data_IF_932174502891
#
_entry.id   IF_932174502891
#
_cell.length_a   1.000
_cell.length_b   1.000
_cell.length_c   1.000
_cell.angle_alpha   90.00
_cell.angle_beta   90.00
_cell.angle_gamma   90.00
#
_symmetry.space_group_name_H-M   'P 1'
#
loop_
_entity.id
_entity.type
_entity.pdbx_description
1 polymer ?
#
# COMPACT_ATOMS: atom_id res chain seq x y z
N UNK A 1 -13.77 -17.86 60.55
CA UNK A 1 -13.17 -18.76 59.39
C UNK A 1 -12.12 -17.35 59.06
N UNK A 2 -10.70 -17.99 58.93
CA UNK A 2 -9.59 -18.98 58.74
C UNK A 2 -10.24 -20.19 57.42
N UNK A 3 -9.12 -19.94 56.48
CA UNK A 3 -8.87 -20.74 55.12
C UNK A 3 -10.30 -21.25 54.42
N UNK A 4 -10.34 -21.06 53.34
CA UNK A 4 -10.64 -21.64 52.33
C UNK A 4 -10.49 -20.80 51.22
N UNK A 5 -9.40 -20.09 50.41
CA UNK A 5 -8.98 -19.59 49.23
C UNK A 5 -7.26 -20.05 49.00
N UNK A 6 -7.29 -21.42 48.62
CA UNK A 6 -5.92 -21.92 48.70
C UNK A 6 -5.92 -22.96 47.80
N UNK A 7 -6.31 -22.99 46.74
CA UNK A 7 -6.21 -24.11 45.75
C UNK A 7 -6.52 -23.86 44.39
N UNK A 8 -6.41 -22.45 44.07
CA UNK A 8 -6.24 -21.68 42.45
C UNK A 8 -5.22 -20.86 42.75
N UNK A 9 -4.40 -20.56 42.21
CA UNK A 9 -3.80 -20.90 40.69
C UNK A 9 -2.57 -21.99 40.78
N UNK A 10 -1.97 -23.31 41.71
CA UNK A 10 -0.99 -23.91 40.59
C UNK A 10 -0.69 -24.14 39.19
N UNK A 11 -1.83 -23.20 38.54
CA UNK A 11 -1.18 -23.98 37.04
C UNK A 11 -0.80 -22.36 35.99
N UNK A 12 0.18 -21.38 36.97
CA UNK A 12 0.45 -20.27 36.02
C UNK A 12 1.86 -20.45 35.80
N UNK A 13 2.67 -21.57 35.32
CA UNK A 13 3.67 -22.00 34.71
C UNK A 13 3.37 -22.47 33.28
N UNK A 14 2.98 -21.79 32.05
CA UNK A 14 3.50 -21.95 30.99
C UNK A 14 4.74 -21.55 30.72
N UNK A 15 5.46 -22.58 30.09
CA UNK A 15 7.09 -22.50 29.52
C UNK A 15 7.16 -21.42 28.27
N UNK A 16 7.89 -20.08 28.73
CA UNK A 16 7.42 -18.86 27.35
C UNK A 16 8.98 -20.01 26.86
N UNK A 17 8.69 -20.98 25.69
CA UNK A 17 9.60 -21.40 25.10
C UNK A 17 9.85 -20.03 23.99
N UNK A 18 10.69 -19.49 23.77
CA UNK A 18 11.20 -18.90 22.43
C UNK A 18 10.72 -18.84 21.39
N UNK A 19 9.55 -18.15 21.18
CA UNK A 19 8.71 -18.40 19.18
C UNK A 19 8.48 -17.33 18.75
N UNK A 20 9.22 -16.18 18.61
CA UNK A 20 8.63 -15.19 17.78
C UNK A 20 7.78 -15.61 16.56
N UNK A 21 6.60 -15.90 16.72
CA UNK A 21 5.45 -16.15 16.12
C UNK A 21 4.41 -15.08 15.83
N UNK A 22 4.58 -13.87 14.92
CA UNK A 22 3.32 -12.82 14.97
C UNK A 22 2.54 -12.80 13.36
N UNK A 23 1.48 -13.48 13.65
CA UNK A 23 0.59 -13.04 12.23
C UNK A 23 -0.60 -12.63 12.75
N UNK A 24 -1.41 -11.56 12.84
CA UNK A 24 -2.32 -11.40 12.20
C UNK A 24 -2.27 -10.31 10.84
N UNK A 25 -3.42 -9.81 10.43
CA UNK A 25 -4.19 -8.79 9.63
C UNK A 25 -4.55 -8.51 8.08
N UNK A 26 -5.82 -8.52 7.27
CA UNK A 26 -6.06 -8.19 6.83
C UNK A 26 -6.84 -6.53 6.10
N UNK A 27 -6.73 -5.72 5.18
CA UNK A 27 -7.96 -5.25 4.24
C UNK A 27 -7.47 -4.76 2.91
N UNK A 28 -8.67 -4.33 1.98
CA UNK A 28 -9.02 -4.67 0.80
C UNK A 28 -7.94 -4.76 -0.31
N UNK A 29 -8.14 -4.24 -1.97
CA UNK A 29 -8.20 -3.00 -2.68
C UNK A 29 -7.45 -1.64 -3.15
N UNK A 30 -6.46 -1.82 -3.47
CA UNK A 30 -5.80 -0.94 -4.64
C UNK A 30 -4.66 -0.21 -4.25
N UNK A 31 -3.49 -0.48 -3.91
CA UNK A 31 -2.16 0.89 -3.77
C UNK A 31 -0.90 -0.53 -4.17
N UNK A 32 0.44 0.75 -4.26
CA UNK A 32 1.99 -0.13 -5.23
C UNK A 32 2.28 -0.73 -5.31
N UNK A 33 2.49 -1.80 -5.98
CA UNK A 33 2.37 -3.62 -5.92
C UNK A 33 3.39 -4.20 -4.77
N UNK A 34 2.85 -5.25 -4.18
CA UNK A 34 4.19 -5.57 -3.38
C UNK A 34 4.86 -6.48 -4.14
N UNK A 35 6.24 -6.17 -4.40
CA UNK A 35 7.33 -7.21 -4.81
C UNK A 35 7.88 -8.47 -3.82
N UNK A 36 7.16 -9.33 -4.74
CA UNK A 36 7.17 -11.05 -4.06
C UNK A 36 7.47 -12.35 -4.51
N UNK A 37 8.40 -13.12 -3.84
CA UNK A 37 8.37 -14.19 -4.04
C UNK A 37 6.24 -15.00 -3.92
N UNK A 38 6.65 -15.52 -5.17
CA UNK A 38 5.24 -15.87 -5.12
C UNK A 38 4.55 -17.55 -5.37
N UNK A 39 5.32 -18.06 -5.68
CA UNK A 39 5.10 -19.63 -6.32
C UNK A 39 5.22 -20.40 -5.20
N UNK A 40 4.60 -21.48 -5.09
CA UNK A 40 5.02 -22.41 -3.83
C UNK A 40 6.03 -23.41 -3.82
N UNK A 41 6.18 -23.61 -5.49
CA UNK A 41 7.62 -24.59 -5.55
C UNK A 41 8.74 -23.76 -5.47
N UNK A 42 8.94 -22.28 -5.64
CA UNK A 42 9.73 -21.34 -5.34
C UNK A 42 9.81 -21.17 -3.50
N UNK A 43 8.60 -21.97 -2.46
CA UNK A 43 8.45 -21.55 -1.18
C UNK A 43 10.16 -21.94 -0.13
N UNK A 44 10.98 -23.00 -0.89
CA UNK A 44 12.05 -23.50 -0.90
C UNK A 44 13.20 -22.47 -0.84
N UNK A 45 12.82 -20.96 -1.53
CA UNK A 45 13.72 -20.03 -2.04
C UNK A 45 13.70 -18.44 -0.99
N UNK A 46 12.37 -18.96 -0.34
CA UNK A 46 11.83 -17.79 0.55
C UNK A 46 12.83 -17.73 1.22
N UNK A 47 13.63 -15.46 1.86
CA UNK A 47 13.96 -15.73 2.92
C UNK A 47 15.67 -15.88 2.25
N UNK A 48 15.46 -16.42 0.91
CA UNK A 48 17.32 -16.48 0.67
C UNK A 48 17.97 -15.65 -0.10
N UNK A 49 17.71 -14.45 -0.78
CA UNK A 49 18.28 -13.21 -1.15
C UNK A 49 17.39 -11.79 -0.44
N UNK A 50 18.68 -11.37 -0.59
CA UNK A 50 18.43 -10.18 0.05
C UNK A 50 18.31 -9.13 -0.19
N UNK A 51 17.13 -8.16 -0.44
CA UNK A 51 17.38 -6.56 -1.04
C UNK A 51 18.34 -5.67 -0.52
N UNK A 52 19.70 -5.73 -0.88
CA UNK A 52 20.28 -5.07 -0.35
C UNK A 52 20.55 -3.37 -0.37
N UNK A 53 19.58 -3.05 -1.74
CA UNK A 53 19.16 -1.65 -1.79
C UNK A 53 18.19 -1.78 -2.86
N UNK A 54 16.56 -0.67 -2.48
CA UNK A 54 16.33 -0.03 -3.22
C UNK A 54 16.80 1.78 -3.74
N UNK A 55 16.63 1.98 -5.26
CA UNK A 55 16.00 3.38 -5.55
C UNK A 55 14.73 3.38 -6.61
N UNK A 56 13.92 4.38 -5.67
CA UNK A 56 12.25 4.28 -6.29
C UNK A 56 12.40 6.06 -6.68
N UNK A 57 12.49 6.08 -7.84
CA UNK A 57 11.68 7.36 -8.80
C UNK A 57 10.70 7.54 -9.11
N UNK A 58 9.96 8.53 -8.31
CA UNK A 58 8.68 8.82 -8.90
C UNK A 58 8.06 10.27 -9.58
N UNK A 59 7.69 10.30 -10.80
CA UNK A 59 7.17 11.53 -11.19
C UNK A 59 5.37 11.57 -10.75
N UNK A 60 5.04 12.50 -9.97
CA UNK A 60 3.99 12.85 -9.48
C UNK A 60 3.41 13.57 -10.04
N UNK A 61 2.42 13.51 -11.25
CA UNK A 61 1.74 13.93 -11.59
C UNK A 61 -0.11 14.28 -11.25
N UNK A 62 -0.66 15.80 -12.15
CA UNK A 62 -2.13 15.25 -11.92
C UNK A 62 -2.88 14.26 -11.63
N UNK A 63 -3.70 13.40 -11.35
CA UNK A 63 -4.15 12.19 -11.32
C UNK A 63 -3.26 11.15 -11.79
N UNK A 64 -2.21 10.56 -11.97
CA UNK A 64 -1.38 9.66 -12.29
C UNK A 64 0.13 10.16 -11.44
N UNK A 65 0.97 8.65 -11.73
CA UNK A 65 2.29 8.82 -11.61
C UNK A 65 2.92 8.18 -12.54
N UNK A 66 4.44 8.47 -12.78
CA UNK A 66 4.98 7.03 -13.60
C UNK A 66 6.14 6.73 -12.30
N UNK A 67 6.76 5.75 -12.48
CA UNK A 67 7.35 4.81 -11.65
C UNK A 67 8.57 4.37 -11.99
N UNK A 68 9.39 4.45 -11.63
CA UNK A 68 10.88 3.97 -11.88
C UNK A 68 11.73 3.43 -10.57
N UNK A 69 11.09 1.49 -10.67
CA UNK A 69 12.21 0.82 -9.18
C UNK A 69 13.36 0.21 -9.59
N UNK A 70 14.44 0.58 -9.25
CA UNK A 70 15.83 -0.20 -9.08
C UNK A 70 15.71 -1.07 -8.17
N UNK A 71 16.07 -2.32 -8.17
CA UNK A 71 16.46 -3.01 -6.88
C UNK A 71 17.73 -4.04 -7.37
N UNK A 72 18.80 -4.20 -5.66
CA UNK A 72 19.73 -4.67 -5.58
C UNK A 72 19.82 -5.85 -5.07
N UNK A 73 19.41 -7.44 -5.52
CA UNK A 73 19.11 -8.37 -5.13
C UNK A 73 20.41 -9.25 -4.74
N UNK A 74 20.41 -9.54 -3.43
CA UNK A 74 21.88 -9.94 -3.20
C UNK A 74 21.77 -11.82 -2.42
N UNK A 75 21.91 -12.81 -3.63
CA UNK A 75 22.11 -14.10 -3.58
C UNK A 75 23.41 -14.23 -2.63
N UNK A 76 23.09 -14.46 -1.47
CA UNK A 76 24.28 -14.59 -0.04
C UNK A 76 24.05 -16.79 -0.41
N UNK A 77 23.93 -16.99 -1.04
CA UNK A 77 23.64 -18.71 -1.10
C UNK A 77 24.72 -19.21 -1.96
N UNK A 78 25.20 -20.42 -1.48
CA UNK A 78 26.71 -21.44 -2.82
C UNK A 78 26.26 -21.81 -3.80
N UNK A 79 24.81 -21.76 -4.07
CA UNK A 79 24.22 -21.97 -5.41
C UNK A 79 23.54 -20.54 -6.02
N UNK A 80 23.32 -20.81 -7.49
CA UNK A 80 22.41 -19.93 -8.21
C UNK A 80 20.70 -20.89 -6.87
N UNK A 81 19.65 -19.35 -7.39
CA UNK A 81 18.79 -19.92 -7.13
C UNK A 81 17.91 -18.92 -8.17
N UNK A 82 16.60 -19.68 -8.35
CA UNK A 82 15.57 -19.72 -9.36
C UNK A 82 14.16 -19.03 -8.86
N UNK A 83 13.53 -18.66 -8.99
CA UNK A 83 11.87 -18.06 -8.74
C UNK A 83 11.36 -17.19 -9.60
N UNK A 84 10.42 -16.90 -9.33
CA UNK A 84 8.69 -16.46 -10.00
C UNK A 84 9.00 -15.40 -9.01
N UNK A 85 9.13 -13.81 -9.63
CA UNK A 85 8.81 -12.90 -9.01
C UNK A 85 7.87 -11.62 -9.78
N UNK A 86 6.71 -11.08 -9.03
CA UNK A 86 6.32 -10.17 -9.57
C UNK A 86 5.08 -9.38 -8.59
N UNK A 87 4.23 -8.22 -9.23
CA UNK A 87 3.90 -6.98 -8.69
C UNK A 87 1.81 -7.72 -9.16
N UNK A 88 1.46 -7.41 -8.34
CA UNK A 88 -0.27 -7.59 -7.80
C UNK A 88 -0.78 -6.50 -8.73
N UNK A 89 -1.65 -6.58 -9.86
CA UNK A 89 -2.97 -5.39 -10.33
C UNK A 89 -3.49 -5.11 -9.50
N UNK A 90 -3.48 -5.20 -8.41
CA UNK A 90 -4.46 -5.04 -7.27
C UNK A 90 -3.58 -4.66 -6.03
N UNK A 91 -3.53 -3.41 -4.81
CA UNK A 91 -3.39 -3.73 -3.48
C UNK A 91 -3.90 -3.49 -2.66
N UNK A 92 -3.85 -2.34 -1.24
CA UNK A 92 -4.85 -1.69 -0.89
C UNK A 92 -3.99 -0.97 0.17
N UNK A 93 -4.70 0.43 0.32
CA UNK A 93 -3.98 1.05 2.12
C UNK A 93 -5.25 1.27 2.89
N UNK A 94 -5.05 0.66 4.16
CA UNK A 94 -5.54 0.65 4.90
C UNK A 94 -4.53 0.61 6.65
N UNK A 95 -4.33 1.62 7.24
CA UNK A 95 -3.51 2.33 8.33
C UNK A 95 -4.56 2.59 9.38
N UNK A 96 -3.85 2.21 10.61
CA UNK A 96 -5.01 2.80 11.88
C UNK A 96 -5.03 4.87 11.72
N UNK A 97 -4.14 5.15 11.30
CA UNK A 97 -3.99 6.86 10.95
C UNK A 97 -4.71 7.16 9.78
N UNK A 98 -5.16 6.66 9.07
CA UNK A 98 -5.66 6.65 7.38
C UNK A 98 -6.95 5.69 7.16
N UNK A 99 -7.64 5.54 8.03
CA UNK A 99 -9.04 5.08 7.84
C UNK A 99 -9.39 3.83 7.28
N UNK A 100 -9.52 4.57 6.35
CA UNK A 100 -9.31 3.84 4.83
C UNK A 100 -9.23 4.66 4.06
N UNK A 101 -8.09 4.38 2.39
CA UNK A 101 -8.29 4.73 1.04
C UNK A 101 -8.09 3.27 0.16
N UNK A 102 -8.95 3.48 -0.77
CA UNK A 102 -9.59 2.73 -2.12
C UNK A 102 -8.88 4.02 -3.18
N UNK A 103 -7.40 3.06 -3.59
CA UNK A 103 -6.80 3.45 -4.81
C UNK A 103 -7.52 2.27 -6.15
N UNK A 104 -7.49 3.01 -7.08
CA UNK A 104 -8.54 2.22 -8.17
C UNK A 104 -8.30 1.36 -8.73
N UNK A 105 -7.29 1.33 -9.54
CA UNK A 105 -5.96 1.05 -10.36
C UNK A 105 -5.03 -0.09 -10.03
N UNK A 106 -4.50 -0.71 -11.05
CA UNK A 106 -3.33 -1.77 -11.41
C UNK A 106 -2.01 -0.55 -11.36
N UNK A 107 -0.56 -1.11 -11.51
CA UNK A 107 0.02 -0.15 -12.64
C UNK A 107 -0.36 -1.16 -13.87
N UNK A 108 -0.34 0.13 -14.99
CA UNK A 108 -0.30 -0.05 -15.97
C UNK A 108 1.39 -0.27 -16.77
N UNK A 109 1.46 -0.56 -18.01
CA UNK A 109 2.12 -0.94 -19.35
C UNK A 109 3.98 -0.86 -18.34
N UNK A 110 3.33 -1.99 -17.79
CA UNK A 110 5.14 -2.81 -16.58
C UNK A 110 5.89 -3.19 -18.16
N UNK A 111 7.38 -2.32 -17.63
CA UNK A 111 8.46 -2.81 -18.40
C UNK A 111 9.22 -3.36 -16.96
N UNK A 112 9.98 -3.95 -17.25
CA UNK A 112 10.84 -5.09 -15.95
C UNK A 112 12.42 -5.91 -17.22
N UNK A 113 13.62 -5.16 -16.60
CA UNK A 113 14.79 -5.23 -16.80
C UNK A 113 15.39 -5.72 -15.67
N UNK A 114 15.71 -6.74 -15.80
CA UNK A 114 16.92 -7.58 -15.25
C UNK A 114 18.55 -7.84 -16.03
N UNK A 115 19.22 -6.95 -14.93
CA UNK A 115 20.72 -6.92 -15.67
C UNK A 115 20.73 -5.81 -16.41
N UNK A 116 19.65 -5.25 -16.65
CA UNK A 116 20.13 -3.90 -17.96
C UNK A 116 19.23 -4.66 -19.50
N UNK A 117 18.49 -6.17 -19.21
CA UNK A 117 18.16 -6.46 -20.23
C UNK A 117 16.89 -6.63 -20.14
N UNK A 118 15.72 -6.52 -21.24
CA UNK A 118 14.16 -6.73 -20.75
C UNK A 118 13.99 -8.01 -20.64
N UNK A 119 12.29 -8.63 -19.79
CA UNK A 119 12.29 -9.61 -19.52
C UNK A 119 10.84 -9.84 -19.77
N UNK A 120 10.10 -10.87 -20.51
CA UNK A 120 8.90 -11.08 -20.99
C UNK A 120 8.06 -11.16 -19.58
N UNK A 121 7.72 -9.79 -18.90
CA UNK A 121 6.52 -10.07 -17.99
C UNK A 121 5.56 -10.22 -18.17
N UNK A 122 4.74 -11.55 -18.28
CA UNK A 122 3.64 -12.03 -18.61
C UNK A 122 2.26 -11.78 -17.15
N UNK A 123 1.22 -11.26 -17.80
CA UNK A 123 0.11 -11.27 -17.21
C UNK A 123 -0.63 -12.88 -16.45
N UNK A 124 -0.31 -13.34 -15.22
CA UNK A 124 -0.77 -14.19 -15.28
C UNK A 124 -2.11 -14.20 -14.08
N UNK A 125 -3.42 -14.71 -14.90
CA UNK A 125 -4.46 -14.74 -14.09
C UNK A 125 -4.19 -16.26 -12.90
N UNK A 126 -5.61 -16.26 -12.17
CA UNK A 126 -5.35 -17.51 -11.02
C UNK A 126 -5.62 -18.33 -11.77
N UNK A 127 -6.17 -18.63 -12.87
CA UNK A 127 -5.94 -19.73 -13.37
C UNK A 127 -4.96 -20.45 -13.50
N UNK A 128 -3.84 -19.69 -14.75
CA UNK A 128 -2.47 -20.00 -15.14
C UNK A 128 -1.76 -20.47 -13.90
N UNK A 129 -1.90 -19.57 -12.69
CA UNK A 129 -1.49 -20.26 -11.35
C UNK A 129 -1.53 -21.22 -11.14
N UNK A 130 -3.04 -21.72 -10.99
CA UNK A 130 -3.76 -23.55 -10.69
C UNK A 130 -3.11 -24.63 -11.22
N UNK A 131 -3.18 -24.41 -12.59
CA UNK A 131 -2.43 -25.19 -13.59
C UNK A 131 -0.95 -25.47 -13.32
N UNK A 132 -0.29 -24.49 -12.99
CA UNK A 132 1.20 -24.50 -12.69
C UNK A 132 1.77 -25.31 -10.92
N UNK A 133 0.93 -26.25 -10.47
CA UNK A 133 1.00 -26.61 -9.05
C UNK A 133 1.52 -25.55 -8.04
N UNK A 134 0.96 -23.95 -8.28
CA UNK A 134 1.18 -23.47 -7.14
C UNK A 134 0.00 -23.30 -6.25
N UNK A 135 0.47 -23.90 -5.07
CA UNK A 135 -0.36 -24.62 -4.00
C UNK A 135 -1.67 -23.25 -3.39
N UNK A 136 -2.25 -23.55 -3.41
CA UNK A 136 -3.21 -22.25 -2.86
C UNK A 136 -3.21 -22.16 -1.96
N UNK A 137 -3.02 -22.96 -1.15
CA UNK A 137 -2.58 -23.06 0.62
C UNK A 137 -1.15 -21.80 1.05
N UNK A 138 -0.02 -21.64 -0.38
CA UNK A 138 0.92 -20.56 -0.04
C UNK A 138 0.42 -19.58 -0.82
N UNK A 139 -0.55 -19.32 -1.38
CA UNK A 139 -1.06 -18.22 -1.72
C UNK A 139 -2.14 -17.37 -0.80
N UNK A 140 -2.86 -18.35 -0.14
CA UNK A 140 -3.92 -18.21 0.92
C UNK A 140 -2.95 -18.02 1.99
N UNK A 141 -1.94 -18.18 2.65
CA UNK A 141 -0.80 -17.72 4.03
C UNK A 141 -0.42 -16.26 2.81
N UNK A 142 0.06 -16.30 2.27
CA UNK A 142 1.24 -15.08 1.57
C UNK A 142 -0.10 -13.96 1.55
N UNK A 143 -1.41 -14.15 1.67
CA UNK A 143 -2.31 -12.84 0.76
C UNK A 143 -3.58 -12.94 2.03
N UNK A 144 -3.25 -13.38 3.07
CA UNK A 144 -4.61 -13.58 3.98
C UNK A 144 -5.91 -13.86 3.38
N UNK A 145 -6.11 -15.05 2.73
CA UNK A 145 -7.10 -15.21 2.20
C UNK A 145 -7.66 -14.50 1.07
N UNK A 146 -7.08 -13.57 0.54
CA UNK A 146 -7.86 -13.25 -0.91
C UNK A 146 -6.90 -13.21 -2.25
N UNK A 147 -8.06 -13.43 -2.90
CA UNK A 147 -7.77 -14.42 -4.25
C UNK A 147 -7.53 -12.65 -5.07
N UNK A 148 -6.14 -12.69 -5.32
CA UNK A 148 -5.89 -11.38 -6.37
C UNK A 148 -5.59 -11.93 -7.82
N UNK A 149 -6.57 -11.80 -8.75
CA UNK A 149 -7.05 -13.05 -9.46
C UNK A 149 -5.76 -12.26 -10.83
N UNK A 150 -4.95 -11.30 -10.33
CA UNK A 150 -3.94 -11.07 -11.73
C UNK A 150 -2.74 -10.48 -11.18
N UNK A 151 -1.41 -10.98 -11.54
CA UNK A 151 -0.52 -10.72 -10.96
C UNK A 151 0.32 -10.37 -12.76
N UNK A 152 1.35 -9.19 -12.12
CA UNK A 152 2.22 -9.15 -13.71
C UNK A 152 3.70 -10.38 -12.61
N UNK A 153 4.22 -11.21 -13.59
CA UNK A 153 4.83 -12.04 -13.07
C UNK A 153 6.41 -12.47 -13.87
N UNK A 154 7.13 -12.50 -13.65
CA UNK A 154 8.59 -13.57 -14.70
C UNK A 154 9.63 -14.32 -13.52
N UNK A 155 9.81 -14.96 -14.36
CA UNK A 155 10.82 -15.73 -13.90
C UNK A 155 12.58 -14.86 -13.69
N UNK A 156 13.31 -15.33 -13.17
CA UNK A 156 14.93 -14.88 -12.80
C UNK A 156 15.67 -15.55 -12.20
N UNK A 157 16.85 -15.58 -12.57
CA UNK A 157 18.05 -16.35 -11.39
C UNK A 157 18.72 -15.75 -11.04
N UNK A 158 18.77 -15.62 -9.73
CA UNK A 158 19.82 -15.05 -9.13
C UNK A 158 21.07 -15.85 -8.46
N UNK A 159 22.05 -15.41 -9.73
CA UNK A 159 23.82 -16.29 -9.62
C UNK A 159 23.98 -16.05 -8.22
N UNK A 160 25.06 -17.50 -7.66
CA UNK A 160 25.64 -17.41 -6.64
C UNK A 160 26.41 -16.41 -5.91
N UNK A 161 26.35 -15.69 -4.76
CA UNK A 161 27.90 -14.48 -4.74
C UNK A 161 27.62 -13.75 -5.43
N UNK A 162 26.28 -13.11 -6.20
CA UNK A 162 25.83 -12.11 -6.93
C UNK A 162 24.61 -10.99 -6.48
N UNK A 163 25.02 -9.66 -6.95
CA UNK A 163 23.84 -9.02 -7.03
C UNK A 163 23.02 -9.30 -8.56
N UNK A 164 21.87 -9.38 -7.93
CA UNK A 164 21.00 -8.99 -9.34
C UNK A 164 20.53 -8.05 -9.25
N UNK A 165 20.43 -7.13 -10.89
CA UNK A 165 19.60 -5.56 -10.37
C UNK A 165 18.28 -5.75 -11.37
N UNK A 166 17.31 -5.51 -10.81
CA UNK A 166 15.66 -5.69 -11.33
C UNK A 166 15.54 -4.19 -11.24
N UNK A 167 15.48 -3.37 -12.76
CA UNK A 167 14.53 -1.92 -12.97
C UNK A 167 13.20 -2.46 -13.33
N UNK A 168 12.30 -1.91 -13.00
CA UNK A 168 10.69 -1.98 -13.03
C UNK A 168 10.24 -0.78 -13.46
N UNK A 169 9.56 -0.18 -14.43
CA UNK A 169 8.67 0.61 -14.87
C UNK A 169 7.00 0.53 -14.65
N UNK A 170 6.48 1.40 -14.38
CA UNK A 170 4.97 1.49 -14.56
C UNK A 170 4.23 2.63 -14.71
N UNK A 171 2.77 2.97 -14.69
CA UNK A 171 2.22 4.08 -14.71
C UNK A 171 0.87 3.78 -13.60
N UNK A 172 0.68 4.43 -12.91
CA UNK A 172 -0.68 4.08 -12.24
C UNK A 172 -1.88 5.60 -12.30
N UNK A 173 -2.94 4.77 -12.22
CA UNK A 173 -4.22 5.80 -12.39
C UNK A 173 -4.62 6.12 -10.65
N UNK A 174 -4.02 7.49 -10.64
CA UNK A 174 -4.19 8.28 -9.08
C UNK A 174 -6.02 8.74 -8.70
N UNK A 175 -6.12 9.20 -10.16
CA UNK A 175 -7.19 10.17 -10.06
C UNK A 175 -8.65 9.40 -9.25
N UNK A 176 -8.55 7.77 -9.20
CA UNK A 176 -9.48 7.43 -8.84
C UNK A 176 -9.72 6.99 -7.38
N UNK A 177 -8.70 7.42 -6.51
CA UNK A 177 -8.94 7.52 -5.20
C UNK A 177 -10.33 7.81 -3.99
N UNK A 178 -10.54 6.82 -3.17
CA UNK A 178 -10.89 7.52 -2.13
C UNK A 178 -11.00 7.02 -0.81
N UNK A 179 -10.57 8.58 0.09
CA UNK A 179 -11.07 8.04 1.34
C UNK A 179 -12.28 8.19 1.97
N UNK A 180 -12.01 7.66 3.13
CA UNK A 180 -13.32 7.33 4.13
C UNK A 180 -13.29 7.14 5.52
N UNK A 181 -14.26 7.92 6.25
CA UNK A 181 -13.57 7.78 7.87
C UNK A 181 -15.01 7.65 8.15
N UNK A 182 -15.83 6.55 8.54
CA UNK A 182 -17.20 6.36 8.92
C UNK A 182 -18.37 6.50 7.70
N UNK A 183 -19.00 6.93 8.25
CA UNK A 183 -19.96 7.44 7.18
C UNK A 183 -19.37 8.72 5.96
N UNK A 184 -18.45 9.05 6.28
CA UNK A 184 -17.74 10.47 5.28
C UNK A 184 -16.87 9.90 4.15
N UNK A 185 -17.40 10.18 3.13
CA UNK A 185 -16.45 9.83 1.97
C UNK A 185 -16.02 10.90 0.83
N UNK A 186 -14.78 10.73 0.71
CA UNK A 186 -14.12 11.86 -0.38
C UNK A 186 -13.46 11.03 -1.44
N UNK A 187 -13.76 11.62 -2.94
CA UNK A 187 -12.54 11.67 -3.77
C UNK A 187 -11.79 12.25 -4.16
N UNK A 188 -10.39 11.84 -4.39
CA UNK A 188 -9.29 12.63 -4.47
C UNK A 188 -8.12 11.93 -5.09
N UNK A 189 -7.01 12.32 -4.99
CA UNK A 189 -6.12 11.30 -5.76
C UNK A 189 -5.10 10.91 -4.61
N UNK A 190 -4.89 9.60 -4.95
CA UNK A 190 -3.86 9.07 -3.90
C UNK A 190 -2.44 8.41 -5.00
N UNK A 191 -1.29 8.67 -4.88
CA UNK A 191 -0.45 7.57 -4.78
C UNK A 191 0.10 6.78 -3.77
N UNK A 192 0.53 5.48 -4.04
CA UNK A 192 1.22 4.52 -3.23
C UNK A 192 1.97 3.58 -3.45
N UNK A 193 3.19 3.79 -1.99
CA UNK A 193 4.36 2.59 -2.49
C UNK A 193 4.30 1.28 -1.38
N UNK A 194 4.32 0.04 -1.65
CA UNK A 194 4.46 -0.86 -0.54
C UNK A 194 6.08 -1.53 -0.41
N UNK A 195 6.29 -0.89 0.82
CA UNK A 195 7.57 -1.00 1.75
C UNK A 195 7.69 -2.21 2.51
N UNK A 196 6.59 -2.61 3.00
CA UNK A 196 6.25 -3.58 4.01
C UNK A 196 6.51 -4.90 3.18
N UNK A 197 6.22 -5.03 2.21
CA UNK A 197 6.75 -6.30 1.11
C UNK A 197 8.26 -6.89 1.28
N UNK A 198 9.58 -5.65 1.70
CA UNK A 198 10.44 -6.44 1.63
C UNK A 198 11.05 -7.55 3.35
N UNK A 199 9.89 -7.90 3.83
CA UNK A 199 10.02 -8.61 4.66
C UNK A 199 9.93 -10.25 3.95
N UNK A 200 9.57 -9.91 2.76
CA UNK A 200 9.17 -11.27 1.73
C UNK A 200 11.03 -11.96 1.86
N UNK A 201 11.83 -10.81 1.57
CA UNK A 201 13.26 -11.09 1.29
C UNK A 201 13.97 -11.26 2.11
N UNK A 202 15.44 -11.77 2.04
CA UNK A 202 16.32 -12.57 3.07
C UNK A 202 16.76 -10.89 4.37
N UNK A 203 16.17 -10.67 5.83
CA UNK A 203 16.70 -9.67 5.78
C UNK A 203 15.94 -8.50 5.78
N UNK A 204 16.80 -7.15 6.19
CA UNK A 204 16.87 -5.87 6.07
C UNK A 204 17.08 -5.84 4.99
N UNK A 205 16.23 -4.17 4.64
CA UNK A 205 16.61 -3.63 3.48
C UNK A 205 17.70 -2.21 3.99
N UNK A 206 19.03 -2.78 3.25
CA UNK A 206 20.47 -1.93 3.75
C UNK A 206 20.43 -0.92 3.65
N UNK A 207 19.70 0.11 2.63
CA UNK A 207 19.89 1.29 2.36
C UNK A 207 18.83 0.81 1.13
N UNK A 208 17.85 2.43 1.44
CA UNK A 208 16.68 2.94 0.70
C UNK A 208 16.22 4.10 0.43
N UNK A 209 16.41 4.41 -0.65
CA UNK A 209 15.85 6.16 -0.84
C UNK A 209 14.64 6.00 -2.50
N UNK A 210 13.36 6.70 -1.95
CA UNK A 210 12.49 6.97 -2.55
C UNK A 210 12.54 8.43 -3.03
N UNK A 211 11.87 8.76 -4.11
CA UNK A 211 12.44 10.32 -4.50
C UNK A 211 11.23 10.84 -5.40
N UNK A 212 10.54 11.50 -4.90
CA UNK A 212 9.26 12.06 -5.71
C UNK A 212 9.36 13.30 -6.27
N UNK A 213 9.42 13.95 -7.25
CA UNK A 213 8.88 15.15 -8.28
C UNK A 213 7.37 15.16 -8.16
N UNK A 214 7.25 16.18 -8.22
CA UNK A 214 5.81 17.41 -7.97
C UNK A 214 5.71 17.51 -9.32
N UNK A 215 5.17 17.11 -9.93
CA UNK A 215 5.18 17.51 -11.72
C UNK A 215 3.70 18.13 -11.88
N UNK A 216 3.60 18.70 -13.06
CA UNK A 216 2.59 19.71 -13.80
C UNK A 216 1.92 20.66 -12.77
N UNK A 217 3.37 21.33 -12.02
CA UNK A 217 3.12 22.71 -10.79
C UNK A 217 1.84 21.85 -9.67
N UNK A 218 1.88 21.02 -9.63
CA UNK A 218 1.64 20.63 -8.19
C UNK A 218 2.56 21.02 -6.81
N UNK A 219 1.82 21.41 -5.99
CA UNK A 219 2.65 21.82 -4.84
C UNK A 219 2.60 21.08 -3.66
N UNK A 220 3.12 21.39 -2.39
CA UNK A 220 3.18 20.91 -1.28
C UNK A 220 1.80 21.39 -0.57
N UNK A 221 1.05 22.61 -1.09
CA UNK A 221 -0.14 23.10 -0.72
C UNK A 221 -1.66 22.17 -1.73
N UNK A 222 -0.93 21.36 -2.30
CA UNK A 222 -2.12 20.70 -3.16
C UNK A 222 -2.25 18.96 -2.46
N UNK A 223 -1.10 18.61 -1.16
CA UNK A 223 -0.83 17.62 -0.34
C UNK A 223 -1.92 18.14 0.94
N UNK A 224 -3.08 16.84 0.89
CA UNK A 224 -3.44 17.28 2.07
C UNK A 224 -3.37 15.76 3.07
N UNK A 225 -2.63 14.64 2.75
CA UNK A 225 -2.01 13.59 3.47
C UNK A 225 -0.85 13.27 2.89
N UNK A 226 -0.06 12.79 3.68
CA UNK A 226 1.31 12.39 3.54
C UNK A 226 1.40 11.33 4.78
N UNK A 227 2.02 10.16 4.02
CA UNK A 227 2.96 8.77 5.32
C UNK A 227 3.89 8.15 5.12
N UNK A 228 4.85 7.86 5.20
CA UNK A 228 5.37 8.19 6.81
C UNK A 228 5.84 9.71 7.29
N UNK A 229 4.92 10.39 8.21
CA UNK A 229 4.52 11.18 8.16
C UNK A 229 6.45 11.68 9.38
N UNK A 230 6.71 13.05 9.65
CA UNK A 230 8.00 13.38 10.14
C UNK A 230 8.91 12.64 9.25
N UNK A 231 9.17 12.07 8.62
CA UNK A 231 10.46 10.86 7.66
C UNK A 231 10.67 11.71 6.81
N UNK A 232 9.77 12.15 6.10
CA UNK A 232 10.01 12.01 4.55
C UNK A 232 10.48 14.28 4.88
N UNK A 233 10.89 14.18 3.94
CA UNK A 233 11.63 15.98 3.22
C UNK A 233 10.79 16.38 2.50
N UNK A 234 11.02 17.99 2.21
CA UNK A 234 10.42 18.45 1.16
C UNK A 234 11.57 19.60 0.74
N UNK A 235 11.55 19.42 -0.67
CA UNK A 235 12.21 21.21 -0.93
C UNK A 235 11.46 21.49 -2.14
N UNK A 236 10.78 22.66 -2.64
CA UNK A 236 11.07 22.92 -3.86
C UNK A 236 10.02 21.78 -4.71
N UNK A 237 9.19 21.39 -4.38
CA UNK A 237 8.35 20.51 -5.28
C UNK A 237 8.76 18.90 -5.26
N UNK A 238 9.87 18.84 -4.79
CA UNK A 238 10.89 17.52 -4.33
C UNK A 238 10.79 16.66 -2.81
N UNK A 239 10.12 15.96 -3.13
CA UNK A 239 9.72 14.90 -1.36
C UNK A 239 11.26 13.75 -1.68
N UNK A 240 11.95 13.68 -0.34
CA UNK A 240 13.10 12.54 0.15
C UNK A 240 12.70 11.72 1.12
N UNK A 241 12.05 10.58 1.10
CA UNK A 241 12.27 9.27 1.89
C UNK A 241 13.32 8.22 1.87
N UNK A 242 14.37 8.49 2.87
CA UNK A 242 15.75 8.09 2.78
C UNK A 242 15.78 7.05 4.23
N UNK A 243 16.07 5.70 4.21
CA UNK A 243 16.50 4.96 5.22
C UNK A 243 17.68 3.69 4.97
N UNK A 244 17.81 3.44 6.03
CA UNK A 244 19.24 2.49 6.29
C UNK A 244 19.07 1.48 6.97
N UNK A 245 19.21 -0.04 6.86
CA UNK A 245 18.92 -1.46 7.96
C UNK A 245 17.72 -1.15 8.26
N UNK A 246 16.90 -1.47 7.61
CA UNK A 246 15.14 -1.28 6.90
C UNK A 246 14.70 -2.70 7.56
N UNK A 247 14.06 -3.01 8.95
CA UNK A 247 13.04 -3.92 8.88
C UNK A 247 11.93 -2.90 8.34
N UNK A 248 11.04 -3.36 7.21
CA UNK A 248 10.02 -2.76 6.80
C UNK A 248 8.83 -2.93 7.43
N UNK A 249 7.50 -1.99 7.37
CA UNK A 249 6.37 -2.42 8.77
C UNK A 249 5.22 -1.37 7.52
N UNK A 250 4.14 -1.72 7.68
CA UNK A 250 3.06 -0.74 7.17
C UNK A 250 2.66 0.79 7.56
N UNK A 251 3.31 0.77 8.74
CA UNK A 251 3.99 2.08 8.96
C UNK A 251 4.85 3.12 8.11
N UNK A 252 5.93 1.89 7.24
CA UNK A 252 6.82 2.85 6.54
C UNK A 252 6.20 2.46 4.80
N UNK A 253 4.99 2.65 4.57
CA UNK A 253 4.60 2.48 3.15
C UNK A 253 4.10 3.69 2.76
N UNK A 254 4.91 4.56 2.03
CA UNK A 254 4.70 5.73 1.43
C UNK A 254 3.44 6.04 0.93
N UNK A 255 2.59 6.48 1.23
CA UNK A 255 1.13 7.25 0.67
C UNK A 255 1.51 8.85 0.83
N UNK A 256 0.81 8.92 -0.45
CA UNK A 256 0.32 10.31 -1.11
C UNK A 256 -0.97 10.58 -1.16
N UNK A 257 -1.79 11.53 -0.48
CA UNK A 257 -3.14 11.88 -0.41
C UNK A 257 -3.13 13.38 -0.85
N UNK A 258 -3.33 13.49 -2.09
CA UNK A 258 -3.53 15.43 -3.01
C UNK A 258 -4.79 15.27 -3.37
N UNK A 259 -4.70 16.84 -3.67
CA UNK A 259 -5.83 17.65 -3.72
C UNK A 259 -5.81 18.78 -5.17
N UNK A 260 -5.11 18.23 -6.30
CA UNK A 260 -5.08 19.59 -7.76
C UNK A 260 -6.89 18.77 -8.20
N UNK A 261 -6.87 19.94 -9.24
CA UNK A 261 -8.19 20.08 -9.73
C UNK A 261 -8.61 18.72 -10.64
N UNK A 262 -10.00 18.26 -9.96
CA UNK A 262 -10.25 16.57 -9.84
C UNK A 262 -10.92 16.74 -11.60
N UNK A 263 -10.51 17.39 -12.30
CA UNK A 263 -11.26 17.72 -14.03
C UNK A 263 -10.65 16.00 -13.93
N UNK A 264 -11.68 15.60 -15.06
CA UNK A 264 -11.28 13.97 -15.37
C UNK A 264 -10.40 13.69 -16.59
N UNK A 265 -9.25 13.42 -15.65
CA UNK A 265 -7.91 13.14 -16.99
C UNK A 265 -8.90 11.88 -17.59
N UNK A 266 -8.88 11.85 -19.01
CA UNK A 266 -8.90 10.78 -19.88
C UNK A 266 -7.72 9.79 -19.73
N UNK A 267 -7.30 8.90 -18.92
CA UNK A 267 -5.97 8.74 -18.74
C UNK A 267 -5.54 7.55 -19.50
N UNK A 268 -6.63 6.67 -20.41
CA UNK A 268 -6.46 5.72 -21.45
C UNK A 268 -6.25 6.80 -22.82
N UNK A 269 -6.67 7.75 -22.67
CA UNK A 269 -6.39 8.22 -24.39
C UNK A 269 -5.39 9.20 -24.28
N UNK A 270 -5.01 9.88 -23.37
CA UNK A 270 -4.34 10.99 -22.68
C UNK A 270 -2.84 10.42 -22.37
N UNK A 271 -2.93 9.12 -21.45
CA UNK A 271 -1.71 9.22 -20.84
C UNK A 271 -0.51 8.07 -21.13
N UNK A 272 -1.59 6.93 -21.54
CA UNK A 272 -1.19 5.45 -21.84
C UNK A 272 -0.60 5.51 -22.78
N UNK A 273 -1.33 6.02 -24.04
CA UNK A 273 -0.45 5.70 -25.87
C UNK A 273 1.45 6.78 -25.57
N UNK A 274 1.34 7.61 -24.15
CA UNK A 274 2.84 8.00 -24.16
C UNK A 274 3.55 7.40 -23.48
N UNK A 275 3.49 6.46 -22.70
CA UNK A 275 4.32 5.52 -21.37
C UNK A 275 5.53 5.34 -22.16
N UNK A 276 6.15 5.21 -23.49
CA UNK A 276 7.44 5.55 -24.00
C UNK A 276 8.10 6.73 -23.56
N UNK A 277 7.44 7.89 -24.07
CA UNK A 277 8.01 9.63 -23.48
C UNK A 277 7.89 9.33 -21.80
N UNK A 278 7.50 8.79 -20.92
CA UNK A 278 7.13 8.87 -20.10
C UNK A 278 8.46 8.12 -19.21
N UNK A 279 8.62 6.90 -19.74
CA UNK A 279 9.68 6.04 -19.71
C UNK A 279 11.41 7.19 -20.02
N UNK A 280 11.19 7.25 -21.17
CA UNK A 280 12.69 7.77 -21.35
C UNK A 280 12.43 9.46 -20.37
N UNK A 281 11.38 9.96 -20.08
CA UNK A 281 11.94 11.39 -18.93
C UNK A 281 12.09 10.67 -17.48
N UNK A 282 11.30 9.90 -17.02
CA UNK A 282 11.95 9.45 -15.67
C UNK A 282 13.52 8.70 -15.30
N UNK A 283 13.98 8.37 -16.93
CA UNK A 283 15.03 8.00 -16.97
C UNK A 283 16.43 8.90 -17.34
N UNK A 284 16.01 10.18 -17.58
CA UNK A 284 16.64 11.12 -17.11
C UNK A 284 16.37 12.41 -15.84
N UNK A 285 15.61 11.40 -14.85
CA UNK A 285 15.70 11.54 -13.49
C UNK A 285 16.51 12.45 -12.50
N UNK A 286 16.72 14.10 -12.25
CA UNK A 286 17.86 14.46 -11.73
C UNK A 286 18.36 13.56 -9.72
N UNK A 287 18.80 12.52 -9.95
CA UNK A 287 18.95 11.99 -8.62
C UNK A 287 19.87 12.81 -7.63
N UNK A 288 20.73 13.65 -8.69
CA UNK A 288 21.89 14.85 -7.93
C UNK A 288 20.78 15.64 -7.34
N UNK A 289 19.73 16.00 -7.06
CA UNK A 289 19.48 17.28 -7.16
C UNK A 289 18.78 17.02 -5.52
N UNK A 290 18.41 15.52 -5.56
CA UNK A 290 18.18 14.94 -4.04
C UNK A 290 19.28 14.75 -3.14
N UNK A 291 20.77 14.95 -3.64
CA UNK A 291 22.25 14.74 -3.14
C UNK A 291 21.85 15.30 -1.45
N UNK A 292 21.46 16.62 -1.20
CA UNK A 292 21.15 17.35 0.07
C UNK A 292 20.23 17.31 1.11
N UNK A 293 19.54 16.19 0.47
CA UNK A 293 18.02 15.87 1.36
C UNK A 293 18.57 15.84 2.52
N UNK A 294 19.11 15.33 3.17
CA UNK A 294 19.79 15.36 5.18
C UNK A 294 19.51 16.68 5.24
N UNK A 295 19.80 17.88 4.70
CA UNK A 295 18.93 18.87 5.13
C UNK A 295 17.97 20.04 5.07
N UNK A 296 17.37 19.14 4.34
CA UNK A 296 15.79 19.76 3.90
C UNK A 296 14.95 19.43 5.67
N UNK A 297 13.95 20.32 5.51
CA UNK A 297 13.00 20.45 6.62
C UNK A 297 12.21 19.15 6.22
N UNK A 298 11.76 18.40 7.38
CA UNK A 298 10.50 17.26 7.30
C UNK A 298 9.45 17.30 7.18
N UNK A 299 8.29 16.87 6.93
CA UNK A 299 7.45 17.53 6.94
C UNK A 299 5.96 16.73 7.32
N UNK A 300 5.15 17.22 8.12
CA UNK A 300 3.90 16.38 8.78
C UNK A 300 2.45 17.21 8.14
N UNK A 301 1.86 16.26 7.28
CA UNK A 301 0.80 16.50 6.53
C UNK A 301 0.05 15.32 7.34
N UNK A 302 -0.78 15.41 8.38
CA UNK A 302 -1.48 14.13 8.89
C UNK A 302 -3.17 14.46 8.38
N UNK A 303 -3.26 15.89 7.39
CA UNK A 303 -4.84 15.81 7.19
C UNK A 303 -5.59 14.91 6.12
N UNK A 304 -5.86 13.56 6.62
CA UNK A 304 -6.41 12.66 6.09
C UNK A 304 -7.85 12.53 6.21
N UNK A 305 -8.50 13.97 6.15
CA UNK A 305 -9.67 14.01 6.57
C UNK A 305 -11.21 14.18 4.92
N UNK A 306 -11.53 13.20 5.01
CA UNK A 306 -12.38 13.35 4.06
C UNK A 306 -13.68 14.54 3.98
N UNK A 307 -13.79 15.25 3.15
CA UNK A 307 -14.84 16.28 3.40
C UNK A 307 -16.10 15.93 3.48
N UNK A 308 -16.45 16.38 4.94
CA UNK A 308 -18.25 15.66 4.94
C UNK A 308 -18.73 16.60 4.35
N UNK A 309 -19.53 15.88 4.02
CA UNK A 309 -20.99 16.61 2.87
C UNK A 309 -21.99 17.16 3.77
N UNK A 310 -21.86 16.99 5.23
CA UNK A 310 -23.02 17.98 5.71
C UNK A 310 -24.62 17.11 6.06
N UNK A 311 -24.58 16.35 4.37
CA UNK A 311 -25.84 15.85 4.31
C UNK A 311 -26.35 14.31 4.73
N UNK A 312 -25.37 13.85 5.43
CA UNK A 312 -25.22 12.73 6.63
C UNK A 312 -25.59 13.10 7.92
N UNK A 313 -25.10 14.12 8.13
CA UNK A 313 -25.86 14.51 9.42
C UNK A 313 -27.52 15.11 9.34
N UNK A 314 -27.53 15.76 8.17
CA UNK A 314 -29.16 15.83 8.07
C UNK A 314 -29.70 15.13 8.29
N UNK A 315 -29.37 13.56 7.33
CA UNK A 315 -30.42 12.57 7.02
C UNK A 315 -30.49 11.36 9.20
N UNK A 316 -29.35 11.60 9.78
CA UNK A 316 -29.22 10.92 11.05
C UNK A 316 -30.15 12.00 11.72
N UNK A 317 -29.98 13.33 12.05
CA UNK A 317 -30.98 14.46 12.42
C UNK A 317 -32.45 14.14 12.54
N UNK A 318 -32.86 13.86 11.07
CA UNK A 318 -34.37 13.49 10.31
C UNK A 318 -34.55 12.33 10.59
N UNK A 319 -33.97 10.89 10.77
CA UNK A 319 -34.28 9.50 11.63
C UNK A 319 -34.28 9.88 13.35
N UNK A 320 -34.02 10.17 13.72
CA UNK A 320 -33.99 10.31 15.23
C UNK A 320 -35.12 11.64 15.47
N UNK A 321 -35.16 13.01 14.72
CA UNK A 321 -36.33 13.77 14.75
C UNK A 321 -37.73 12.84 14.26
N UNK A 322 -37.95 11.93 13.48
CA UNK A 322 -38.84 11.10 12.81
C UNK A 322 -39.30 9.86 14.23
N UNK A 323 -38.27 9.47 15.27
CA UNK A 323 -38.63 8.19 16.00
C UNK A 323 -39.12 9.32 17.11
N UNK A 324 -38.89 10.49 17.60
CA UNK A 324 -38.71 11.18 18.64
C UNK A 324 -40.63 11.83 18.35
N UNK A 325 -40.91 12.11 17.11
CA UNK A 325 -42.31 12.53 17.15
C UNK A 325 -43.08 11.21 16.98
N UNK A 326 -42.79 10.07 15.89
CA UNK A 326 -43.43 8.70 17.03
C UNK A 326 -43.82 8.25 18.02
N UNK A 327 -42.37 8.69 18.91
CA UNK A 327 -42.67 8.63 20.11
C UNK A 327 -43.46 9.64 21.31
N UNK A 328 -43.75 10.02 20.46
CA UNK A 328 -44.17 11.63 21.34
C UNK A 328 -46.17 11.20 20.75
N UNK A 329 -46.58 10.72 19.43
CA UNK A 329 -47.76 10.45 18.91
C UNK A 329 -48.23 8.90 19.72
N UNK A 330 -47.26 8.18 20.26
CA UNK A 330 -47.47 7.11 20.55
C UNK A 330 -48.05 7.42 22.51
N UNK A 331 -47.31 8.28 23.07
CA UNK A 331 -47.62 8.80 24.41
C UNK A 331 -48.62 9.42 23.84
N UNK A 332 -49.08 10.18 23.31
CA UNK A 332 -50.61 11.09 23.01
C UNK A 332 -51.88 10.46 23.29
N UNK A 333 -51.16 8.97 22.40
CA UNK A 333 -52.40 8.35 22.03
C UNK A 333 -52.78 7.52 23.51
N UNK A 334 -51.93 7.17 24.13
CA UNK A 334 -51.61 6.34 25.42
C UNK A 334 -52.51 6.83 26.60
N UNK A 335 -52.15 8.36 26.52
CA UNK A 335 -52.80 9.37 27.36
C UNK A 335 -54.50 9.41 26.97
N UNK A 336 -54.61 9.81 25.98
CA UNK A 336 -56.46 9.59 25.14
C UNK A 336 -56.95 8.48 25.62
N UNK A 337 -56.33 7.25 25.41
CA UNK A 337 -56.71 5.72 25.47
C UNK A 337 -57.04 5.80 26.59
N UNK A 338 -56.10 6.07 27.44
CA UNK A 338 -56.33 6.45 29.50
C UNK A 338 -57.41 6.97 30.21
N UNK A 339 -57.74 7.79 28.97
CA UNK A 339 -58.58 9.65 29.55
C UNK A 339 -60.48 8.65 29.26
N UNK A 340 -60.27 7.70 27.98
CA UNK A 340 -61.32 7.19 27.70
C UNK A 340 -62.17 6.33 28.57
N UNK A 341 -60.73 5.34 29.50
CA UNK A 341 -61.15 4.55 30.47
C UNK A 341 -61.30 4.73 32.02
N UNK A 342 -62.16 6.17 32.06
CA UNK A 342 -62.00 6.53 33.44
C UNK A 342 -63.66 7.77 33.49
#
# INVERSE_FOLDING_TARGET
MRYSILLCCCFLLPFFTLGNAAMPGVWQTGFGGRFLPLIAADSSNYGKIQMQSELVLIDLYNGFSVVKGTYYMYNAQATEVEMYTGYPQHGDYNQDIVKHIIIGDAPFNMQVLVNGFEVNSAVYTDSLIADNNVNTATTAVVHGGRNYKNWYLWKMKFAAKKITVITVYFITNNSRAKLTSGYSKSKGHAFGYVLESGKAWAGNIDTGNIFVRMMDGITLKNIAGILPDSTIKESNGKLAYCFVNKDPSPADNLLIWYNKDLDSIAFTQNVLPKTGVYFAAINNFPVNDFANNKSWPAISLTDFKPQDSGLGKLVIGLLIGGVLVVAVVIWLLIKLIGRLHK
#
